data_IF_107402736095
#
_entry.id   IF_107402736095
#
_cell.length_a   1.000
_cell.length_b   1.000
_cell.length_c   1.000
_cell.angle_alpha   90.00
_cell.angle_beta   90.00
_cell.angle_gamma   90.00
#
_symmetry.space_group_name_H-M   'P 1'
#
loop_
_entity.id
_entity.type
_entity.pdbx_description
1 polymer ?
#
# COMPACT_ATOMS: atom_id res chain seq x y z
N UNK A 1 -8.58 26.14 6.43
CA UNK A 1 -9.00 27.34 5.62
C UNK A 1 -9.36 28.65 5.98
N UNK A 2 -8.59 29.30 5.62
CA UNK A 2 -8.62 30.58 6.65
C UNK A 2 -8.79 32.00 5.32
N UNK A 3 -10.08 32.63 5.89
CA UNK A 3 -10.32 33.62 4.65
C UNK A 3 -10.65 34.90 5.55
N UNK A 4 -10.52 36.20 5.29
CA UNK A 4 -10.41 37.77 6.24
C UNK A 4 -12.13 37.97 5.94
N UNK A 5 -12.80 37.20 4.73
CA UNK A 5 -14.26 37.20 4.85
C UNK A 5 -14.96 36.34 5.29
N UNK A 6 -15.50 36.25 6.66
CA UNK A 6 -16.45 35.09 7.40
C UNK A 6 -17.07 34.49 7.11
N UNK A 7 -18.49 35.52 6.20
CA UNK A 7 -19.53 34.92 5.29
C UNK A 7 -18.83 34.72 4.07
N UNK A 8 -18.13 34.37 3.41
CA UNK A 8 -17.56 34.08 2.14
C UNK A 8 -17.10 32.58 2.73
N UNK A 9 -15.88 32.43 3.70
CA UNK A 9 -15.70 31.04 4.59
C UNK A 9 -16.93 30.51 4.70
N UNK A 10 -18.01 30.79 5.82
CA UNK A 10 -18.65 30.03 5.99
C UNK A 10 -19.71 29.20 4.20
N UNK A 11 -19.81 30.17 3.13
CA UNK A 11 -20.17 29.35 2.19
C UNK A 11 -19.40 28.36 1.38
N UNK A 12 -18.21 28.98 1.33
CA UNK A 12 -16.83 28.04 0.83
C UNK A 12 -16.93 27.05 1.91
N UNK A 13 -16.93 26.71 2.95
CA UNK A 13 -17.26 25.24 3.58
C UNK A 13 -18.35 24.71 4.16
N UNK A 14 -19.39 24.75 3.02
CA UNK A 14 -20.58 24.32 2.14
C UNK A 14 -20.53 23.98 0.76
N UNK A 15 -19.66 24.15 0.36
CA UNK A 15 -19.60 23.69 -1.02
C UNK A 15 -19.44 22.12 -1.50
N UNK A 16 -20.58 21.85 -2.63
CA UNK A 16 -20.68 20.38 -2.28
C UNK A 16 -19.67 19.88 -3.41
N UNK A 17 -18.47 19.14 -3.18
CA UNK A 17 -17.05 19.05 -4.41
C UNK A 17 -17.44 17.55 -4.95
N UNK A 18 -17.84 16.69 -4.16
CA UNK A 18 -18.10 14.79 -5.23
C UNK A 18 -19.56 14.95 -4.62
N UNK A 19 -20.52 14.06 -5.21
CA UNK A 19 -21.57 13.33 -5.34
C UNK A 19 -21.36 11.88 -5.07
N UNK A 20 -21.24 10.99 -4.37
CA UNK A 20 -21.63 9.54 -4.06
C UNK A 20 -22.42 8.89 -4.64
N UNK A 21 -22.88 7.88 -5.19
CA UNK A 21 -23.87 7.14 -5.30
C UNK A 21 -24.07 6.57 -4.02
N UNK A 22 -25.12 6.31 -3.33
CA UNK A 22 -25.19 5.35 -2.25
C UNK A 22 -24.96 3.61 -2.35
N UNK A 23 -24.34 3.32 -3.69
CA UNK A 23 -24.30 1.70 -3.43
C UNK A 23 -22.60 1.58 -3.63
N UNK A 24 -22.20 0.70 -2.72
CA UNK A 24 -21.07 0.34 -2.71
C UNK A 24 -19.96 0.95 -2.37
N UNK A 25 -18.70 0.29 -2.19
CA UNK A 25 -17.65 1.06 -1.60
C UNK A 25 -16.91 1.75 -2.93
N UNK A 26 -17.22 3.17 -2.49
CA UNK A 26 -16.45 4.04 -3.64
C UNK A 26 -15.02 4.93 -3.34
N UNK A 27 -14.11 4.44 -3.97
CA UNK A 27 -13.20 5.60 -4.02
C UNK A 27 -12.40 6.63 -5.19
N UNK A 28 -12.26 8.01 -4.47
CA UNK A 28 -12.25 8.63 -6.06
C UNK A 28 -10.89 9.59 -5.44
N UNK A 29 -10.05 9.87 -6.30
CA UNK A 29 -9.12 11.11 -6.15
C UNK A 29 -9.59 12.10 -6.35
N UNK A 30 -9.62 13.41 -5.65
CA UNK A 30 -10.04 14.78 -5.87
C UNK A 30 -8.84 15.64 -6.32
N UNK A 31 -8.34 16.31 -7.00
CA UNK A 31 -7.64 17.47 -7.48
C UNK A 31 -7.93 18.88 -6.81
N UNK A 32 -7.41 18.94 -5.92
CA UNK A 32 -7.13 20.50 -5.81
C UNK A 32 -8.14 21.87 -6.51
N UNK A 33 -7.04 21.21 -7.70
CA UNK A 33 -8.01 22.21 -9.12
C UNK A 33 -8.94 22.56 -9.36
N UNK A 34 -9.88 20.99 -8.57
CA UNK A 34 -10.90 20.94 -8.81
C UNK A 34 -11.65 21.35 -7.63
N UNK A 35 -11.22 21.60 -6.77
CA UNK A 35 -11.69 22.55 -5.57
C UNK A 35 -11.73 23.94 -5.79
N UNK A 36 -10.60 24.44 -6.45
CA UNK A 36 -10.78 26.00 -6.40
C UNK A 36 -11.55 26.10 -8.03
N UNK A 37 -11.94 24.97 -9.02
CA UNK A 37 -12.81 25.70 -10.05
C UNK A 37 -14.12 25.65 -9.07
N UNK A 38 -14.87 24.87 -8.31
CA UNK A 38 -15.61 24.94 -7.73
C UNK A 38 -15.81 26.61 -6.45
N UNK A 39 -15.00 26.89 -6.25
CA UNK A 39 -14.93 28.44 -5.45
C UNK A 39 -14.95 29.39 -6.14
N UNK A 40 -14.10 29.36 -7.50
CA UNK A 40 -14.15 30.46 -8.98
C UNK A 40 -15.23 30.95 -9.42
N UNK A 41 -16.29 29.56 -9.49
CA UNK A 41 -17.87 29.22 -10.26
C UNK A 41 -18.55 30.06 -9.22
N UNK A 42 -18.66 29.92 -7.67
CA UNK A 42 -19.37 30.58 -7.04
C UNK A 42 -18.64 32.44 -6.36
N UNK A 43 -17.02 32.31 -6.68
CA UNK A 43 -16.35 33.62 -5.94
C UNK A 43 -15.06 33.80 -7.05
N UNK A 44 -15.55 34.58 -8.13
CA UNK A 44 -14.68 34.77 -9.35
C UNK A 44 -13.49 35.80 -9.04
N UNK A 45 -13.74 36.80 -8.27
CA UNK A 45 -12.64 37.75 -7.99
C UNK A 45 -11.85 36.93 -7.03
N UNK A 46 -12.06 36.10 -6.46
CA UNK A 46 -10.82 35.39 -5.01
C UNK A 46 -9.63 34.70 -5.51
N UNK A 47 -8.59 35.08 -5.23
CA UNK A 47 -7.38 34.26 -4.95
C UNK A 47 -7.42 33.18 -4.45
N UNK A 48 -7.12 31.71 -4.66
CA UNK A 48 -6.95 30.90 -3.66
C UNK A 48 -5.57 30.19 -3.86
N UNK A 49 -5.06 30.09 -2.58
CA UNK A 49 -3.63 29.43 -2.68
C UNK A 49 -3.64 28.35 -1.75
N UNK A 50 -3.37 27.36 -2.64
CA UNK A 50 -3.34 25.97 -1.74
C UNK A 50 -1.71 26.09 -0.98
N UNK A 51 -1.43 25.59 0.02
CA UNK A 51 -0.97 25.26 1.05
C UNK A 51 -0.61 23.85 1.35
N UNK A 52 -1.71 23.07 0.75
CA UNK A 52 -1.54 21.54 1.38
C UNK A 52 -1.54 20.82 0.12
N UNK A 53 -1.92 19.52 -0.34
CA UNK A 53 -1.53 18.54 -0.89
C UNK A 53 -2.42 18.93 -1.84
N UNK A 54 -1.65 18.44 -3.09
CA UNK A 54 -2.48 18.58 -4.31
C UNK A 54 -3.92 17.82 -4.61
N UNK A 55 -3.87 16.49 -4.31
CA UNK A 55 -4.59 15.24 -4.35
C UNK A 55 -5.11 15.30 -3.40
N UNK A 56 -6.65 14.76 -3.57
CA UNK A 56 -6.85 13.93 -2.06
C UNK A 56 -7.72 12.89 -2.38
N UNK A 57 -7.38 11.44 -1.59
CA UNK A 57 -8.72 10.76 -1.95
C UNK A 57 -9.71 10.47 -0.88
N UNK A 58 -11.00 10.77 -1.45
CA UNK A 58 -12.45 10.36 -0.63
C UNK A 58 -12.73 9.16 -0.82
N UNK A 59 -13.08 7.97 -0.13
CA UNK A 59 -13.33 7.00 -0.13
C UNK A 59 -14.73 7.18 1.10
N UNK A 60 -16.05 6.91 0.08
CA UNK A 60 -17.10 6.36 0.78
C UNK A 60 -16.89 4.90 0.70
N UNK A 61 -17.78 5.00 2.03
CA UNK A 61 -17.79 3.33 2.66
C UNK A 61 -18.66 3.22 3.42
N UNK A 62 -19.52 2.30 2.98
CA UNK A 62 -20.92 1.83 3.90
C UNK A 62 -20.38 1.39 5.24
N UNK A 63 -20.49 1.81 6.35
CA UNK A 63 -19.54 0.88 7.57
C UNK A 63 -20.70 0.18 8.58
N UNK A 64 -21.23 -0.74 7.75
CA UNK A 64 -21.58 -1.57 8.23
C UNK A 64 -20.91 -2.43 10.04
N UNK A 65 -20.73 -1.40 11.01
CA UNK A 65 -20.03 -2.50 12.08
C UNK A 65 -20.45 -4.00 12.55
N UNK A 66 -19.59 -4.80 12.01
CA UNK A 66 -19.73 -6.17 12.34
C UNK A 66 -19.97 -6.28 13.81
N UNK A 67 -20.76 -7.72 14.04
CA UNK A 67 -20.93 -7.90 15.73
C UNK A 67 -19.48 -7.80 16.52
N UNK A 68 -19.79 -7.51 17.60
CA UNK A 68 -18.27 -7.22 18.57
C UNK A 68 -17.75 -8.62 18.49
N UNK A 69 -18.39 -9.85 18.56
CA UNK A 69 -18.02 -11.05 18.69
C UNK A 69 -16.69 -11.44 17.36
N UNK A 70 -17.13 -10.79 16.40
CA UNK A 70 -16.25 -10.97 15.45
C UNK A 70 -14.94 -10.34 15.34
N UNK A 71 -14.98 -8.91 15.88
CA UNK A 71 -13.98 -8.20 16.17
C UNK A 71 -12.79 -9.36 17.20
N UNK A 72 -13.57 -10.02 18.01
CA UNK A 72 -12.65 -10.65 19.51
C UNK A 72 -12.36 -12.13 18.28
N UNK A 73 -13.00 -12.32 17.80
CA UNK A 73 -13.09 -13.76 16.74
C UNK A 73 -11.44 -13.44 15.90
N UNK A 74 -11.52 -12.74 15.39
CA UNK A 74 -10.43 -11.76 14.66
C UNK A 74 -8.86 -11.27 14.68
N UNK A 75 -9.20 -11.11 16.16
CA UNK A 75 -8.38 -10.89 17.52
C UNK A 75 -7.61 -11.84 17.35
N UNK A 76 -8.33 -13.11 18.20
CA UNK A 76 -8.12 -14.15 18.57
C UNK A 76 -6.88 -14.81 17.07
N UNK A 77 -7.65 -14.74 16.40
CA UNK A 77 -7.02 -15.61 14.97
C UNK A 77 -5.83 -15.25 14.44
N UNK A 78 -5.67 -13.40 14.84
CA UNK A 78 -4.41 -12.89 14.54
C UNK A 78 -3.75 -13.21 15.06
N UNK A 79 -3.46 -13.00 16.84
CA UNK A 79 -2.75 -12.80 17.70
C UNK A 79 -2.25 -15.01 17.85
N UNK A 80 -3.22 -15.78 17.54
CA UNK A 80 -2.89 -17.04 17.37
C UNK A 80 -1.79 -17.29 16.39
N UNK A 81 -1.98 -17.01 14.91
CA UNK A 81 -0.92 -16.97 13.82
C UNK A 81 -0.04 -16.68 14.30
N UNK A 82 0.00 -15.31 14.65
CA UNK A 82 1.26 -14.60 15.43
C UNK A 82 2.01 -14.90 16.10
N UNK A 83 1.46 -15.94 17.39
CA UNK A 83 1.80 -16.66 18.76
C UNK A 83 2.96 -17.65 17.60
N UNK A 84 1.66 -18.37 17.08
CA UNK A 84 2.78 -19.83 16.43
C UNK A 84 3.83 -19.55 15.44
N UNK A 85 3.85 -18.44 14.87
CA UNK A 85 4.68 -18.42 13.84
C UNK A 85 5.95 -17.67 14.52
N UNK A 86 5.85 -16.57 15.12
CA UNK A 86 6.42 -16.46 16.06
C UNK A 86 7.51 -17.49 16.86
N UNK A 87 6.44 -19.02 17.48
CA UNK A 87 7.32 -19.79 18.20
C UNK A 87 8.07 -20.91 16.87
N UNK A 88 7.56 -21.24 15.69
CA UNK A 88 7.90 -21.09 14.85
C UNK A 88 9.57 -21.18 14.38
N UNK A 89 9.12 -19.61 13.95
CA UNK A 89 10.64 -19.06 13.71
C UNK A 89 11.66 -19.15 14.42
N UNK A 90 11.43 -18.86 16.46
CA UNK A 90 12.61 -19.55 16.71
C UNK A 90 13.01 -21.04 16.71
N UNK A 91 12.17 -22.16 17.10
CA UNK A 91 12.29 -23.62 16.82
C UNK A 91 13.25 -23.56 15.60
N UNK A 92 13.06 -22.97 14.21
CA UNK A 92 13.67 -22.94 12.88
C UNK A 92 15.37 -22.75 13.50
N UNK A 93 14.93 -21.22 13.86
CA UNK A 93 16.53 -20.16 13.88
C UNK A 93 17.37 -21.34 14.96
N UNK A 94 16.37 -21.69 16.02
CA UNK A 94 17.53 -22.48 17.17
C UNK A 94 18.02 -24.30 16.16
N UNK A 95 17.41 -24.42 15.14
CA UNK A 95 17.53 -25.51 14.47
C UNK A 95 18.42 -25.38 13.04
N UNK A 96 19.06 -24.56 12.94
CA UNK A 96 20.04 -24.02 12.06
C UNK A 96 19.34 -24.05 10.69
N UNK A 97 17.90 -23.58 10.83
CA UNK A 97 16.92 -23.43 9.14
C UNK A 97 16.57 -24.49 8.94
N UNK A 98 16.88 -25.97 9.36
CA UNK A 98 16.36 -27.01 8.70
C UNK A 98 14.74 -27.14 9.57
N UNK A 99 14.28 -26.80 8.20
CA UNK A 99 12.58 -27.53 8.40
C UNK A 99 12.43 -28.47 8.46
N UNK A 100 13.16 -29.73 8.26
CA UNK A 100 12.55 -31.17 7.98
C UNK A 100 13.13 -31.60 9.34
N UNK A 101 14.25 -31.64 9.76
CA UNK A 101 14.68 -32.11 10.81
C UNK A 101 13.66 -31.43 12.41
N UNK A 102 13.15 -30.01 12.06
CA UNK A 102 12.28 -29.90 12.65
C UNK A 102 10.85 -30.20 13.03
N UNK A 103 10.13 -30.51 12.17
CA UNK A 103 9.00 -31.60 11.65
C UNK A 103 9.47 -32.92 12.29
N UNK A 104 10.79 -33.25 11.97
CA UNK A 104 11.25 -34.41 12.68
C UNK A 104 10.95 -34.69 14.24
N UNK A 105 11.51 -33.30 14.77
CA UNK A 105 11.36 -33.76 15.82
C UNK A 105 9.98 -33.34 16.61
N UNK A 106 9.31 -32.48 16.40
CA UNK A 106 7.81 -31.71 16.73
C UNK A 106 6.83 -33.73 16.50
N UNK A 107 7.17 -33.85 15.86
CA UNK A 107 6.31 -35.19 15.32
C UNK A 107 6.56 -36.32 16.24
N UNK A 108 8.11 -36.81 16.43
CA UNK A 108 8.43 -37.47 17.55
C UNK A 108 7.91 -37.33 19.02
N UNK A 109 7.74 -35.52 19.35
CA UNK A 109 7.86 -35.28 20.78
C UNK A 109 6.15 -35.68 20.51
N UNK A 110 5.50 -35.47 19.67
CA UNK A 110 3.75 -35.77 19.60
C UNK A 110 3.51 -37.08 19.56
N UNK A 111 3.98 -37.95 18.77
CA UNK A 111 3.68 -39.43 18.76
C UNK A 111 4.45 -40.47 19.62
N UNK A 112 5.76 -39.96 20.32
CA UNK A 112 6.58 -40.57 20.62
C UNK A 112 7.18 -41.97 19.90
N UNK A 113 6.90 -41.86 18.19
CA UNK A 113 7.62 -42.66 17.32
C UNK A 113 8.90 -41.84 16.27
N UNK A 114 9.97 -42.39 16.22
CA UNK A 114 10.64 -41.79 15.23
C UNK A 114 9.74 -41.34 13.60
N UNK A 115 10.13 -40.64 12.64
CA UNK A 115 9.78 -40.29 11.23
C UNK A 115 10.57 -41.53 10.27
N UNK A 116 9.68 -41.40 9.58
CA UNK A 116 9.55 -43.00 8.61
C UNK A 116 10.00 -41.58 7.42
N UNK A 117 10.55 -40.58 6.99
CA UNK A 117 10.47 -39.89 5.44
C UNK A 117 9.53 -38.65 5.63
N UNK A 118 8.98 -38.21 4.49
CA UNK A 118 8.31 -37.09 4.26
C UNK A 118 6.48 -37.21 5.71
N UNK A 119 6.60 -35.94 6.32
CA UNK A 119 5.76 -36.01 7.03
C UNK A 119 4.58 -35.28 7.07
N UNK A 120 3.45 -35.47 7.61
CA UNK A 120 2.04 -34.45 7.28
C UNK A 120 2.51 -33.31 7.91
N UNK A 121 3.04 -33.20 8.86
CA UNK A 121 3.79 -31.57 8.83
C UNK A 121 4.19 -30.56 7.73
N UNK A 122 5.22 -31.42 7.32
CA UNK A 122 6.20 -31.22 5.93
C UNK A 122 4.61 -30.56 4.40
N UNK A 123 3.82 -31.91 4.38
CA UNK A 123 2.51 -31.13 3.55
C UNK A 123 2.00 -30.41 3.64
N UNK A 124 1.67 -29.94 5.03
CA UNK A 124 0.33 -29.17 5.21
C UNK A 124 1.26 -27.70 5.48
N UNK A 125 2.71 -27.72 5.32
CA UNK A 125 3.35 -26.69 5.21
C UNK A 125 3.56 -26.53 4.19
N UNK A 126 3.64 -26.98 3.27
CA UNK A 126 3.94 -27.12 1.76
C UNK A 126 2.60 -26.09 1.31
N UNK A 127 1.63 -26.62 1.53
CA UNK A 127 0.17 -26.25 0.98
C UNK A 127 0.22 -24.86 1.80
N UNK A 128 0.60 -24.24 2.62
CA UNK A 128 0.14 -23.34 3.54
C UNK A 128 0.82 -22.27 3.30
N UNK A 129 2.43 -22.37 2.84
CA UNK A 129 3.41 -21.69 1.88
C UNK A 129 2.65 -21.27 0.54
N UNK A 130 2.31 -22.00 -0.20
CA UNK A 130 1.45 -22.06 -1.23
C UNK A 130 0.41 -21.23 -1.43
N UNK A 131 -0.65 -21.43 -0.41
CA UNK A 131 -1.61 -20.23 0.12
C UNK A 131 -1.54 -19.03 0.49
N UNK A 132 -0.23 -18.78 1.32
CA UNK A 132 -0.04 -17.81 1.83
C UNK A 132 0.45 -16.80 0.88
N UNK A 133 2.04 -17.14 -0.47
CA UNK A 133 1.64 -16.68 -1.62
C UNK A 133 1.41 -16.07 -2.57
N UNK A 134 -0.29 -17.09 -2.35
CA UNK A 134 -1.19 -16.66 -3.64
C UNK A 134 -2.03 -15.61 -2.71
N UNK A 135 -2.67 -15.54 -1.49
CA UNK A 135 -3.24 -14.28 -0.71
C UNK A 135 -2.35 -13.03 -0.97
N UNK A 136 -0.75 -13.48 -0.68
CA UNK A 136 -0.27 -12.34 -0.44
C UNK A 136 -0.14 -10.99 -2.06
N UNK A 137 0.17 -11.71 -2.99
CA UNK A 137 0.08 -11.60 -4.22
C UNK A 137 -1.09 -11.32 -4.63
N UNK A 138 -2.29 -11.38 -4.42
CA UNK A 138 -3.19 -11.37 -4.52
C UNK A 138 -3.59 -11.50 -5.36
N UNK A 139 -3.32 -12.80 -6.51
CA UNK A 139 -3.06 -12.83 -7.94
C UNK A 139 -3.86 -14.49 -7.94
N UNK A 140 -5.07 -14.56 -8.82
CA UNK A 140 -5.73 -16.03 -8.93
C UNK A 140 -5.55 -15.74 -10.60
N UNK A 141 -4.48 -15.92 -11.24
CA UNK A 141 -4.52 -16.19 -12.65
C UNK A 141 -4.73 -14.66 -13.16
N UNK A 142 -6.01 -14.26 -13.90
CA UNK A 142 -6.85 -13.33 -14.57
C UNK A 142 -7.52 -12.21 -13.48
N UNK A 143 -7.67 -12.91 -11.86
CA UNK A 143 -8.74 -12.28 -10.89
C UNK A 143 -7.97 -11.28 -10.29
N UNK A 144 -7.99 -9.72 -9.83
CA UNK A 144 -7.67 -9.83 -8.75
C UNK A 144 -9.01 -9.51 -7.79
N UNK A 145 -8.39 -10.14 -6.74
CA UNK A 145 -9.48 -10.11 -5.21
C UNK A 145 -10.06 -8.77 -4.77
N UNK A 146 -9.07 -7.79 -4.36
CA UNK A 146 -9.27 -6.55 -4.01
C UNK A 146 -8.23 -5.31 -5.49
N UNK A 147 -9.27 -4.40 -5.32
CA UNK A 147 -9.03 -3.55 -6.38
C UNK A 147 -8.15 -2.22 -5.61
N UNK A 148 -7.54 -2.18 -4.16
CA UNK A 148 -6.28 -1.79 -3.82
C UNK A 148 -4.97 -2.48 -4.96
N UNK A 149 -4.09 -1.57 -5.04
CA UNK A 149 -2.64 -2.37 -5.40
C UNK A 149 -2.63 -3.42 -4.34
N UNK A 150 -1.44 -4.26 -5.03
CA UNK A 150 -0.61 -5.49 -4.20
C UNK A 150 0.11 -4.83 -3.96
N UNK A 151 0.70 -5.44 -2.65
CA UNK A 151 1.96 -5.02 -1.69
C UNK A 151 3.40 -4.68 -2.70
N UNK A 152 3.67 -5.44 -3.83
CA UNK A 152 4.75 -5.59 -4.50
C UNK A 152 4.40 -4.42 -5.96
N UNK A 153 3.05 -4.27 -6.31
CA UNK A 153 2.73 -2.93 -6.79
C UNK A 153 3.25 -2.34 -6.50
N UNK A 154 2.98 -1.73 -5.70
CA UNK A 154 3.41 -0.46 -4.40
C UNK A 154 4.66 -0.58 -4.40
N UNK A 155 5.63 -1.22 -3.76
CA UNK A 155 6.97 -1.27 -3.69
C UNK A 155 7.87 -1.23 -5.00
N UNK A 156 7.38 -1.43 -6.33
CA UNK A 156 7.39 -1.72 -7.79
C UNK A 156 7.12 -0.07 -8.10
N UNK A 157 6.48 0.83 -7.73
CA UNK A 157 6.03 2.06 -7.81
C UNK A 157 7.29 2.75 -7.21
N UNK A 158 7.58 2.84 -5.76
CA UNK A 158 8.37 3.40 -4.95
C UNK A 158 9.91 3.27 -5.62
N UNK A 159 10.05 1.84 -6.01
CA UNK A 159 11.47 1.81 -6.55
C UNK A 159 11.35 2.83 -8.16
N UNK A 160 10.84 2.02 -8.69
CA UNK A 160 10.65 3.27 -10.07
C UNK A 160 10.37 4.83 -9.69
N UNK A 161 10.12 5.30 -9.00
CA UNK A 161 10.44 6.39 -8.15
C UNK A 161 11.27 6.72 -7.92
N UNK A 162 12.15 5.97 -6.91
CA UNK A 162 13.65 6.45 -6.33
C UNK A 162 14.64 6.04 -7.31
N UNK A 163 14.57 5.33 -8.66
CA UNK A 163 15.00 5.65 -9.65
C UNK A 163 15.02 6.56 -10.21
N UNK A 164 13.88 7.05 -10.81
CA UNK A 164 13.82 8.78 -11.47
C UNK A 164 14.16 9.48 -10.62
N UNK A 165 14.38 9.87 -9.20
CA UNK A 165 14.82 10.73 -8.91
C UNK A 165 16.25 10.56 -8.90
N UNK A 166 16.66 9.58 -8.46
CA UNK A 166 18.57 9.16 -8.52
C UNK A 166 18.79 9.49 -10.09
N UNK A 167 18.05 9.59 -10.75
CA UNK A 167 18.42 9.77 -12.40
C UNK A 167 18.41 11.50 -12.74
N UNK A 168 17.46 11.99 -12.05
CA UNK A 168 17.45 13.43 -11.92
C UNK A 168 18.46 14.45 -10.91
N UNK A 169 18.67 13.38 -9.92
CA UNK A 169 19.97 14.26 -9.06
C UNK A 169 20.99 13.68 -10.07
N UNK A 170 21.72 12.87 -10.59
CA UNK A 170 22.80 12.70 -11.19
C UNK A 170 22.97 13.57 -12.28
N UNK A 171 22.05 13.77 -13.48
CA UNK A 171 22.01 14.91 -14.52
C UNK A 171 22.32 16.03 -13.95
N UNK A 172 21.10 16.44 -12.88
CA UNK A 172 21.80 17.49 -11.58
C UNK A 172 22.90 18.02 -11.48
N UNK A 173 23.66 16.82 -10.54
CA UNK A 173 25.02 16.76 -10.63
C UNK A 173 25.79 17.00 -11.85
N UNK A 174 25.65 16.36 -13.46
CA UNK A 174 26.52 16.18 -14.35
C UNK A 174 25.75 17.89 -15.37
N UNK A 175 25.36 18.53 -14.35
CA UNK A 175 24.77 20.02 -15.70
C UNK A 175 24.39 19.47 -17.10
N UNK A 176 23.87 18.49 -16.87
CA UNK A 176 22.71 17.74 -17.79
C UNK A 176 21.24 18.15 -17.84
N UNK A 177 21.11 19.28 -16.88
CA UNK A 177 19.36 19.46 -17.04
C UNK A 177 19.37 20.61 -18.14
N UNK A 178 18.43 20.29 -18.79
CA UNK A 178 17.94 21.16 -20.28
C UNK A 178 17.12 22.51 -19.39
N UNK A 179 17.36 23.35 -18.85
CA UNK A 179 16.65 24.26 -18.39
C UNK A 179 16.54 25.54 -19.31
N UNK A 180 15.50 26.65 -19.16
CA UNK A 180 14.82 27.32 -20.10
C UNK A 180 15.80 28.81 -20.30
N UNK A 181 16.66 28.45 -20.68
CA UNK A 181 18.05 29.22 -20.87
C UNK A 181 19.14 29.16 -20.91
N UNK A 182 19.34 27.54 -21.36
CA UNK A 182 20.58 27.11 -21.72
C UNK A 182 20.69 27.20 -23.13
N UNK A 183 21.62 27.41 -23.69
CA UNK A 183 21.78 27.29 -25.59
C UNK A 183 22.60 25.94 -25.43
N UNK A 184 21.82 24.95 -25.81
CA UNK A 184 23.09 23.50 -26.02
C UNK A 184 24.41 24.07 -26.85
N UNK A 185 25.09 23.92 -25.63
CA UNK A 185 26.51 24.08 -26.34
C UNK A 185 27.13 22.51 -26.49
N UNK A 186 26.49 22.09 -27.69
CA UNK A 186 27.15 20.59 -27.88
C UNK A 186 28.52 21.02 -28.64
N UNK A 187 29.98 21.19 -27.40
CA UNK A 187 30.93 21.52 -27.65
C UNK A 187 31.56 19.92 -28.50
N UNK A 188 31.29 19.32 -29.16
CA UNK A 188 32.46 19.04 -30.23
C UNK A 188 33.70 18.55 -29.24
N UNK A 189 34.27 17.23 -28.95
CA UNK A 189 35.30 17.19 -28.65
C UNK A 189 35.82 15.63 -28.42
N UNK A 190 35.96 15.26 -29.54
CA UNK A 190 37.22 14.10 -29.49
C UNK A 190 37.57 13.71 -30.67
N UNK A 191 38.54 14.16 -30.99
CA UNK A 191 39.71 13.36 -31.49
C UNK A 191 40.94 12.57 -31.01
#
# INVERSE_FOLDING_TARGET
MECTDMLMLAKIKTLKIVRFKKSGRQRRVVSVLKIIACIHEKFPETDVQNLGETDIIVTYEYQKTPAFAWHIIKTAFVAAVTFFGAAFSIMAFNNDVDVTKLFGQIHELITGQGTSGFTILEVSYSIGITAGILIFFNHFGKKRFTVDPTPMEVQMRLYENDIQTTLIEDSERRGEEIDVGTTDTSGSNRT
#
